data_IF_112336779326
#
_entry.id   IF_112336779326
#
_cell.length_a   1.000
_cell.length_b   1.000
_cell.length_c   1.000
_cell.angle_alpha   90.00
_cell.angle_beta   90.00
_cell.angle_gamma   90.00
#
_symmetry.space_group_name_H-M   'P 1'
#
loop_
_entity.id
_entity.type
_entity.pdbx_description
1 polymer ?
#
# COMPACT_ATOMS: atom_id res chain seq x y z
N UNK A 1 36.24 -40.87 15.49
CA UNK A 1 35.21 -40.37 14.42
C UNK A 1 33.52 -41.40 14.75
N UNK A 2 33.23 -41.43 16.20
CA UNK A 2 32.13 -42.27 15.87
C UNK A 2 31.09 -42.20 17.20
N UNK A 3 31.92 -41.24 17.95
CA UNK A 3 30.76 -40.51 19.44
C UNK A 3 29.63 -40.06 18.39
N UNK A 4 29.16 -39.78 17.79
CA UNK A 4 28.37 -38.28 17.23
C UNK A 4 26.81 -39.05 16.51
N UNK A 5 26.73 -40.40 16.74
CA UNK A 5 26.00 -40.84 15.91
C UNK A 5 24.95 -41.77 16.63
N UNK A 6 25.38 -42.27 17.92
CA UNK A 6 24.52 -42.63 18.82
C UNK A 6 23.54 -41.83 19.76
N UNK A 7 23.89 -40.63 19.70
CA UNK A 7 22.36 -40.17 20.23
C UNK A 7 21.57 -39.68 19.18
N UNK A 8 21.14 -40.07 18.26
CA UNK A 8 19.95 -39.48 17.66
C UNK A 8 19.14 -40.64 17.46
N UNK A 9 18.60 -41.55 18.52
CA UNK A 9 17.88 -42.21 18.54
C UNK A 9 17.25 -42.62 19.86
N UNK A 10 17.77 -42.04 21.13
CA UNK A 10 16.95 -41.59 22.18
C UNK A 10 15.80 -41.14 22.39
N UNK A 11 15.41 -41.20 21.34
CA UNK A 11 13.59 -41.11 21.72
C UNK A 11 12.76 -41.61 22.77
N UNK A 12 12.89 -41.02 23.86
CA UNK A 12 11.60 -42.13 24.95
C UNK A 12 10.49 -42.31 24.20
N UNK A 13 9.65 -43.71 24.76
CA UNK A 13 8.48 -44.03 24.08
C UNK A 13 7.45 -43.32 24.83
N UNK A 14 8.15 -43.29 26.35
CA UNK A 14 6.63 -42.55 27.23
C UNK A 14 7.32 -40.97 27.80
N UNK A 15 7.11 -39.97 26.43
CA UNK A 15 6.90 -38.75 26.99
C UNK A 15 5.87 -38.29 26.70
N UNK A 16 5.26 -37.91 27.67
CA UNK A 16 3.74 -37.29 28.67
C UNK A 16 3.32 -36.13 27.68
N UNK A 17 4.27 -35.39 27.17
CA UNK A 17 4.48 -34.31 26.25
C UNK A 17 4.32 -34.54 25.07
N UNK A 18 3.66 -35.59 24.45
CA UNK A 18 4.08 -35.98 22.84
C UNK A 18 2.78 -35.22 22.22
N UNK A 19 1.98 -34.29 22.65
CA UNK A 19 0.98 -33.51 22.33
C UNK A 19 1.88 -32.76 21.12
N UNK A 20 1.66 -32.96 19.91
CA UNK A 20 2.26 -32.02 18.78
C UNK A 20 0.35 -31.56 19.03
N UNK A 21 1.34 -30.19 19.81
CA UNK A 21 0.24 -28.84 19.94
C UNK A 21 0.33 -28.28 18.17
N UNK A 22 -1.22 -29.16 17.55
CA UNK A 22 -1.33 -28.54 16.12
C UNK A 22 -1.19 -27.05 15.99
N UNK A 23 -0.34 -26.41 15.70
CA UNK A 23 0.03 -24.96 15.66
C UNK A 23 -1.96 -24.64 15.19
N UNK A 24 -2.07 -23.61 15.94
CA UNK A 24 -3.58 -23.51 16.02
C UNK A 24 -3.25 -22.70 14.72
N UNK A 25 -4.57 -23.67 13.27
CA UNK A 25 -4.78 -23.16 12.23
C UNK A 25 -6.29 -22.52 12.69
N UNK A 26 -5.65 -21.27 12.90
CA UNK A 26 -7.18 -20.56 12.55
C UNK A 26 -7.66 -20.33 11.73
N UNK A 27 -8.68 -21.08 11.56
CA UNK A 27 -10.17 -21.64 10.89
C UNK A 27 -10.96 -20.82 11.83
N UNK A 28 -11.32 -19.45 11.43
CA UNK A 28 -12.88 -19.04 11.92
C UNK A 28 -13.14 -18.33 10.66
N UNK A 29 -14.10 -18.61 9.73
CA UNK A 29 -15.35 -19.26 9.51
C UNK A 29 -16.28 -17.67 9.33
N UNK A 30 -17.46 -17.43 8.53
CA UNK A 30 -18.02 -16.21 7.65
C UNK A 30 -17.75 -15.08 8.92
N UNK A 31 -18.11 -14.21 8.15
CA UNK A 31 -18.93 -13.00 8.50
C UNK A 31 -17.89 -12.24 9.35
N UNK A 32 -16.74 -11.46 9.22
CA UNK A 32 -15.97 -9.80 9.83
C UNK A 32 -15.53 -9.43 8.47
N UNK A 33 -15.28 -8.70 8.03
CA UNK A 33 -14.58 -8.05 7.65
C UNK A 33 -12.73 -7.96 8.12
N UNK A 34 -12.06 -8.75 7.35
CA UNK A 34 -10.43 -9.19 7.48
C UNK A 34 -10.03 -7.79 7.76
N UNK A 35 -9.97 -7.25 9.01
CA UNK A 35 -8.68 -6.14 9.14
C UNK A 35 -7.40 -7.04 9.96
N UNK A 36 -6.31 -6.99 9.02
CA UNK A 36 -5.12 -6.64 9.36
C UNK A 36 -3.59 -7.49 9.04
N UNK A 37 -4.27 -8.18 7.66
CA UNK A 37 -3.21 -9.10 7.28
C UNK A 37 -3.21 -7.64 6.05
N UNK A 38 -1.53 -7.52 6.00
CA UNK A 38 -0.72 -6.36 4.73
C UNK A 38 -1.15 -6.77 3.84
N UNK A 39 -1.76 -6.26 1.79
CA UNK A 39 -2.05 -6.59 1.20
C UNK A 39 -0.44 -7.12 0.65
N UNK A 40 -0.56 -8.50 -0.02
CA UNK A 40 0.88 -8.99 -0.86
C UNK A 40 0.42 -9.07 -2.28
N UNK A 41 -1.25 -9.01 -2.51
CA UNK A 41 -1.60 -9.07 -4.04
C UNK A 41 -2.55 -7.70 -4.16
N UNK A 42 -2.48 -7.50 -5.83
CA UNK A 42 -3.43 -6.26 -5.98
C UNK A 42 -4.86 -7.17 -5.56
N UNK A 43 -4.65 -8.55 -5.48
CA UNK A 43 -6.61 -8.99 -5.32
C UNK A 43 -6.77 -8.96 -3.86
N UNK A 44 -5.89 -8.88 -2.89
CA UNK A 44 -6.08 -8.90 -1.64
C UNK A 44 -6.87 -7.12 -1.08
N UNK A 45 -6.60 -6.10 -1.98
CA UNK A 45 -7.64 -5.01 -1.57
C UNK A 45 -8.76 -5.29 -2.60
N UNK A 46 -9.76 -5.76 -1.74
CA UNK A 46 -11.21 -6.46 -1.80
C UNK A 46 -12.01 -4.69 -1.78
N UNK A 47 -13.13 -4.36 -1.91
CA UNK A 47 -14.43 -3.45 -1.40
C UNK A 47 -14.28 -2.64 -0.23
N UNK A 48 -13.89 -3.87 0.80
CA UNK A 48 -13.89 -3.16 2.17
C UNK A 48 -12.67 -2.71 2.32
N UNK A 49 -11.67 -2.30 1.56
CA UNK A 49 -10.18 -2.19 2.17
C UNK A 49 -10.49 -1.00 1.78
N UNK A 50 -9.72 0.25 2.41
CA UNK A 50 -9.80 1.28 2.69
C UNK A 50 -8.80 2.15 1.11
N UNK A 51 -8.35 1.35 -0.06
CA UNK A 51 -7.95 1.60 -0.59
C UNK A 51 -8.12 1.13 -1.83
N UNK A 52 -9.33 0.70 -1.66
CA UNK A 52 -9.91 0.10 -2.96
C UNK A 52 -10.48 0.93 -4.22
N UNK A 53 -11.12 2.20 -3.51
CA UNK A 53 -11.34 3.14 -4.50
C UNK A 53 -10.22 3.54 -5.13
N UNK A 54 -9.02 3.69 -4.64
CA UNK A 54 -7.87 4.45 -5.21
C UNK A 54 -7.08 3.48 -6.55
N UNK A 55 -7.35 2.14 -5.80
CA UNK A 55 -7.30 0.71 -6.94
C UNK A 55 -7.73 1.12 -7.77
N UNK A 56 -8.75 0.98 -7.59
CA UNK A 56 -9.89 1.26 -9.40
C UNK A 56 -9.55 2.38 -10.12
N UNK A 57 -9.05 3.21 -9.58
CA UNK A 57 -8.83 4.56 -10.29
C UNK A 57 -7.87 4.25 -10.69
N UNK A 58 -6.40 4.15 -10.09
CA UNK A 58 -5.22 3.60 -10.80
C UNK A 58 -5.46 2.55 -11.35
N UNK A 59 -6.28 1.35 -11.63
CA UNK A 59 -6.56 0.33 -12.61
C UNK A 59 -7.34 1.11 -14.25
N UNK A 60 -8.14 1.67 -13.83
CA UNK A 60 -8.70 2.30 -15.25
C UNK A 60 -7.50 3.47 -15.66
N UNK A 61 -7.13 4.48 -15.02
CA UNK A 61 -5.74 5.43 -15.62
C UNK A 61 -4.75 4.14 -16.27
N UNK A 62 -4.09 3.21 -15.86
CA UNK A 62 -3.13 2.17 -16.56
C UNK A 62 -3.95 1.67 -17.30
N UNK A 63 -4.82 1.02 -17.41
CA UNK A 63 -5.72 0.56 -18.52
C UNK A 63 -5.69 1.20 -19.53
N UNK A 64 -5.95 2.95 -19.60
CA UNK A 64 -6.19 3.96 -20.73
C UNK A 64 -4.63 4.08 -21.37
N UNK A 65 -3.86 4.05 -20.37
CA UNK A 65 -2.50 3.60 -21.06
C UNK A 65 -2.04 2.92 -21.87
N UNK A 66 -2.09 1.41 -21.33
CA UNK A 66 -2.32 0.28 -22.19
C UNK A 66 -2.26 0.47 -23.41
N UNK A 67 -4.36 0.66 -23.44
CA UNK A 67 -5.08 0.71 -24.51
C UNK A 67 -4.31 1.98 -25.81
N UNK A 68 -3.81 2.69 -25.00
CA UNK A 68 -3.28 3.99 -25.76
C UNK A 68 -1.50 3.51 -26.52
N UNK A 69 -1.00 2.64 -25.60
CA UNK A 69 0.33 1.65 -26.08
C UNK A 69 -0.54 0.56 -27.20
N UNK A 70 -1.44 0.27 -27.19
CA UNK A 70 -2.13 -1.13 -28.33
C UNK A 70 -1.52 -2.37 -27.17
N UNK A 71 -1.33 -1.99 -25.82
CA UNK A 71 -1.21 -3.19 -25.12
C UNK A 71 -2.23 -3.70 -24.69
N UNK A 72 -2.35 -4.84 -23.97
CA UNK A 72 -2.96 -5.52 -22.86
C UNK A 72 -2.10 -5.45 -21.88
N UNK A 73 -2.99 -5.31 -20.36
CA UNK A 73 -2.92 -5.66 -19.41
C UNK A 73 -2.25 -6.67 -19.18
N UNK A 74 -0.68 -6.38 -18.71
CA UNK A 74 0.20 -7.35 -18.41
C UNK A 74 0.60 -6.87 -16.75
N UNK A 75 1.92 -8.22 -16.45
CA UNK A 75 2.72 -7.88 -15.44
C UNK A 75 3.60 -6.68 -15.09
N UNK A 76 4.02 -5.91 -16.04
CA UNK A 76 4.30 -4.21 -16.03
C UNK A 76 2.83 -3.82 -15.79
N UNK A 77 1.79 -3.76 -16.40
CA UNK A 77 0.52 -3.21 -15.45
C UNK A 77 0.66 -3.36 -14.37
N UNK A 78 0.54 -4.85 -13.69
CA UNK A 78 0.42 -4.81 -12.34
C UNK A 78 1.82 -3.99 -11.30
N UNK A 79 2.45 -4.21 -11.94
CA UNK A 79 3.73 -3.15 -11.44
C UNK A 79 3.22 -1.75 -11.40
N UNK A 80 3.21 -1.04 -12.51
CA UNK A 80 2.61 0.11 -12.73
C UNK A 80 1.71 0.30 -11.46
N UNK A 81 0.76 -0.22 -11.38
CA UNK A 81 -0.09 -0.10 -10.60
C UNK A 81 -0.42 -0.10 -8.94
N UNK A 82 1.22 -0.64 -8.71
CA UNK A 82 0.76 -1.26 -7.51
C UNK A 82 2.02 0.08 -6.62
N UNK A 83 2.91 0.46 -7.85
CA UNK A 83 3.77 1.50 -7.81
C UNK A 83 3.11 2.82 -7.70
N UNK A 84 2.29 3.30 -8.35
CA UNK A 84 1.38 4.18 -8.99
C UNK A 84 0.23 4.63 -7.55
N UNK A 85 -0.21 3.47 -6.99
CA UNK A 85 -0.83 3.77 -5.69
C UNK A 85 -0.04 4.21 -4.80
N UNK A 86 1.17 3.74 -4.38
CA UNK A 86 2.16 3.65 -3.31
C UNK A 86 3.01 5.29 -3.40
N UNK A 87 2.78 5.83 -4.93
CA UNK A 87 3.30 6.93 -4.92
C UNK A 87 2.01 7.95 -4.37
N UNK A 88 0.69 7.67 -5.27
CA UNK A 88 -0.13 8.29 -4.60
C UNK A 88 0.39 8.41 -2.89
N UNK A 89 -0.07 7.75 -2.20
CA UNK A 89 -0.19 7.49 -1.02
C UNK A 89 1.09 8.29 -0.14
N UNK A 90 2.23 7.99 -0.48
CA UNK A 90 3.67 8.54 -0.09
C UNK A 90 3.30 10.40 -0.31
N UNK A 91 2.73 10.73 -0.81
CA UNK A 91 2.45 12.42 -1.06
C UNK A 91 1.04 12.54 -0.83
N UNK A 92 0.77 12.19 0.03
CA UNK A 92 -0.54 12.37 0.56
C UNK A 92 -1.94 12.82 -0.40
N UNK A 93 -1.92 11.85 -1.70
CA UNK A 93 -3.15 12.04 -2.42
C UNK A 93 -4.14 10.99 -2.06
N UNK A 94 -5.66 11.41 -1.88
CA UNK A 94 -6.41 10.63 -1.69
C UNK A 94 -6.80 9.59 -2.72
N UNK A 95 -7.62 9.94 -3.79
CA UNK A 95 -7.32 9.76 -4.95
C UNK A 95 -6.48 9.89 -6.28
N UNK A 96 -6.92 9.25 -7.13
CA UNK A 96 -6.07 9.31 -8.82
C UNK A 96 -6.39 9.34 -10.10
N UNK A 97 -7.42 10.76 -10.11
CA UNK A 97 -8.46 11.23 -10.43
C UNK A 97 -7.79 11.33 -12.36
N UNK A 98 -6.47 11.69 -12.20
CA UNK A 98 -5.57 11.45 -13.87
C UNK A 98 -4.03 10.66 -13.16
N UNK A 99 -4.11 9.47 -14.36
CA UNK A 99 -2.62 8.49 -14.32
C UNK A 99 -2.30 8.95 -15.66
N UNK A 100 -1.44 9.90 -15.95
CA UNK A 100 -0.81 9.90 -17.74
C UNK A 100 0.76 9.56 -17.38
N UNK A 101 1.26 10.08 -18.77
CA UNK A 101 2.67 9.60 -18.59
C UNK A 101 3.35 10.82 -19.40
N UNK A 102 4.27 10.93 -19.21
CA UNK A 102 4.94 12.11 -20.04
C UNK A 102 5.08 12.41 -21.04
N UNK A 103 5.16 13.59 -21.19
CA UNK A 103 5.00 14.23 -22.55
C UNK A 103 6.48 14.20 -23.24
N UNK A 104 7.08 13.57 -24.80
CA UNK A 104 8.25 14.12 -25.43
C UNK A 104 8.50 15.49 -24.83
N UNK A 105 9.96 15.48 -24.98
CA UNK A 105 10.81 16.66 -24.98
C UNK A 105 11.99 16.87 -25.29
N UNK A 106 12.64 17.80 -25.56
CA UNK A 106 13.81 17.77 -26.17
C UNK A 106 15.01 16.48 -25.79
N UNK A 107 15.22 16.71 -24.08
CA UNK A 107 16.33 15.95 -23.39
C UNK A 107 15.40 14.58 -23.06
N UNK A 108 13.96 14.39 -23.12
CA UNK A 108 13.23 13.29 -22.92
C UNK A 108 11.94 12.82 -23.58
N UNK A 109 12.10 10.93 -23.71
CA UNK A 109 10.97 10.85 -24.63
C UNK A 109 9.84 10.43 -23.64
N UNK A 110 8.72 10.48 -24.71
CA UNK A 110 7.58 10.04 -23.82
C UNK A 110 7.53 9.02 -23.32
N UNK A 111 6.57 9.22 -22.04
CA UNK A 111 6.65 7.86 -21.12
C UNK A 111 7.55 7.32 -20.45
N UNK A 112 8.57 9.05 -20.33
CA UNK A 112 9.70 8.29 -19.11
C UNK A 112 9.12 8.48 -17.91
N UNK A 113 8.12 9.22 -17.17
CA UNK A 113 7.71 9.89 -16.09
C UNK A 113 6.19 9.29 -16.08
N UNK A 114 5.70 8.73 -15.05
CA UNK A 114 4.51 8.42 -14.63
C UNK A 114 3.80 9.42 -13.88
N UNK A 115 2.62 10.44 -13.89
CA UNK A 115 2.10 11.42 -13.44
C UNK A 115 0.98 10.88 -12.88
N UNK A 116 0.26 10.81 -11.12
CA UNK A 116 -0.70 10.75 -10.69
C UNK A 116 -1.38 11.96 -10.37
N UNK A 117 -2.64 12.18 -10.66
CA UNK A 117 -3.02 13.84 -10.40
C UNK A 117 -4.57 13.73 -9.86
N UNK A 118 -4.81 14.45 -9.04
CA UNK A 118 -6.28 14.93 -7.66
C UNK A 118 -6.45 16.12 -8.30
N UNK A 119 -7.55 16.68 -9.01
CA UNK A 119 -8.15 17.35 -9.61
C UNK A 119 -8.37 17.60 -10.96
N UNK A 120 -8.39 18.10 -11.36
CA UNK A 120 -8.38 18.68 -13.11
C UNK A 120 -7.47 18.95 -13.52
N UNK A 121 -7.22 18.55 -14.35
CA UNK A 121 -5.45 18.57 -15.22
C UNK A 121 -5.42 20.10 -15.53
N UNK A 122 -6.53 20.77 -15.62
CA UNK A 122 -6.67 22.50 -16.10
C UNK A 122 -6.75 23.37 -14.47
N UNK A 123 -7.04 22.61 -13.99
CA UNK A 123 -7.46 23.03 -12.18
C UNK A 123 -5.43 23.37 -11.99
N UNK A 124 -5.17 24.70 -11.53
CA UNK A 124 -4.06 24.91 -10.88
C UNK A 124 -3.73 24.52 -9.42
N UNK A 125 -4.49 24.74 -8.64
CA UNK A 125 -4.89 23.61 -7.34
C UNK A 125 -4.72 22.32 -7.45
N UNK A 126 -4.07 21.23 -8.68
CA UNK A 126 -4.18 20.23 -8.60
C UNK A 126 -3.59 19.86 -7.67
N UNK A 127 -3.40 18.53 -7.39
CA UNK A 127 -2.45 17.91 -6.82
C UNK A 127 -1.42 16.90 -7.59
N UNK A 128 -0.29 16.64 -7.16
CA UNK A 128 0.07 15.86 -8.06
C UNK A 128 1.58 15.14 -7.66
N UNK A 129 1.94 13.78 -8.01
CA UNK A 129 3.22 12.86 -7.79
C UNK A 129 3.24 12.67 -8.92
N UNK A 130 4.87 12.16 -9.07
CA UNK A 130 5.61 12.12 -10.05
C UNK A 130 6.55 11.17 -9.81
N UNK A 131 6.82 9.58 -10.89
CA UNK A 131 8.40 8.56 -10.62
C UNK A 131 8.23 8.20 -12.05
N UNK A 132 9.64 7.60 -11.93
CA UNK A 132 10.24 7.29 -12.93
C UNK A 132 9.27 5.74 -13.56
N UNK A 133 9.17 5.84 -14.82
CA UNK A 133 8.13 4.84 -15.39
C UNK A 133 9.16 3.24 -15.25
N UNK A 134 10.28 3.43 -15.37
CA UNK A 134 11.03 2.48 -15.37
C UNK A 134 11.33 2.04 -13.93
N UNK A 135 11.14 2.84 -13.01
CA UNK A 135 11.31 2.42 -11.50
C UNK A 135 9.65 1.72 -11.55
N UNK A 136 8.77 2.31 -11.84
CA UNK A 136 7.41 1.88 -11.64
C UNK A 136 7.53 0.38 -11.71
N UNK A 137 7.85 0.27 -13.32
CA UNK A 137 7.35 -1.08 -13.85
C UNK A 137 8.64 -2.16 -13.50
N UNK A 138 9.45 -1.83 -12.76
CA UNK A 138 10.49 -2.70 -12.38
C UNK A 138 10.65 -3.08 -10.67
N UNK A 139 9.58 -2.12 -10.03
CA UNK A 139 9.77 -2.35 -8.50
C UNK A 139 8.51 -3.85 -8.38
N UNK A 140 8.74 -4.84 -7.57
CA UNK A 140 7.99 -5.63 -7.29
C UNK A 140 6.18 -5.58 -6.86
N UNK A 141 5.08 -6.01 -7.19
CA UNK A 141 4.20 -5.86 -6.45
C UNK A 141 3.92 -6.12 -4.81
N UNK A 142 4.80 -6.96 -4.60
CA UNK A 142 4.67 -7.20 -3.02
C UNK A 142 5.60 -5.73 -2.38
N UNK A 143 6.82 -5.46 -3.07
CA UNK A 143 7.33 -4.41 -2.13
C UNK A 143 6.85 -3.05 -2.42
N UNK A 144 5.90 -2.66 -3.35
CA UNK A 144 5.08 -1.80 -3.58
C UNK A 144 3.92 -1.70 -2.39
N UNK A 145 3.44 -2.76 -2.36
CA UNK A 145 2.39 -2.56 -1.05
C UNK A 145 2.64 -2.82 0.02
N UNK A 146 4.12 -3.72 0.07
CA UNK A 146 4.70 -3.59 1.53
C UNK A 146 4.94 -1.63 1.94
N UNK A 147 4.70 -0.70 0.90
CA UNK A 147 5.90 0.59 0.92
C UNK A 147 4.34 1.30 1.49
N UNK A 148 3.00 0.52 0.70
CA UNK A 148 1.66 1.15 0.42
C UNK A 148 1.31 0.84 2.07
N UNK A 149 1.28 0.58 2.28
CA UNK A 149 1.23 -0.14 3.95
C UNK A 149 1.85 0.65 4.96
N UNK A 150 3.08 0.92 4.92
CA UNK A 150 3.46 1.78 5.40
C UNK A 150 3.81 3.20 5.42
N UNK A 151 3.23 3.82 4.19
CA UNK A 151 2.90 5.00 4.28
C UNK A 151 1.87 5.72 4.69
N UNK A 152 0.42 4.43 4.57
CA UNK A 152 -0.57 4.38 4.82
C UNK A 152 -1.25 4.63 6.56
N UNK A 153 -0.07 3.64 7.19
CA UNK A 153 0.53 3.63 8.43
C UNK A 153 0.47 5.23 9.28
N UNK A 154 2.01 5.33 8.22
CA UNK A 154 2.23 6.82 9.16
C UNK A 154 1.29 8.22 8.84
N UNK A 155 0.64 7.66 7.87
CA UNK A 155 -0.24 9.08 7.71
C UNK A 155 -1.32 9.10 8.27
N UNK A 156 -2.31 7.96 9.04
CA UNK A 156 -2.97 7.37 10.21
C UNK A 156 -2.16 8.31 11.41
N UNK A 157 -0.92 7.54 11.62
CA UNK A 157 -0.61 7.98 13.17
C UNK A 157 -0.42 9.65 13.05
N UNK A 158 0.27 10.46 12.23
CA UNK A 158 0.15 11.77 11.57
C UNK A 158 -1.35 12.05 12.07
N UNK A 159 -2.74 12.04 11.09
CA UNK A 159 -3.76 12.37 11.64
C UNK A 159 -4.22 12.30 13.59
N UNK A 160 -3.70 11.02 13.58
CA UNK A 160 -4.00 11.10 15.27
C UNK A 160 -3.54 11.95 16.28
N UNK A 161 -2.19 12.51 16.25
CA UNK A 161 -1.07 13.06 16.25
C UNK A 161 -2.03 14.59 16.36
N UNK A 162 -2.48 15.10 15.30
CA UNK A 162 -2.96 16.20 14.79
C UNK A 162 -4.15 16.55 15.84
N UNK A 163 -5.16 15.28 15.30
CA UNK A 163 -6.37 15.89 16.30
C UNK A 163 -6.34 15.64 17.56
N UNK A 164 -5.24 15.27 18.51
CA UNK A 164 -4.77 15.08 19.78
C UNK A 164 -3.91 16.47 20.75
N UNK A 165 -3.56 17.09 19.90
CA UNK A 165 -2.98 18.60 19.77
C UNK A 165 -3.94 19.75 19.71
N UNK A 166 -4.57 19.42 18.96
CA UNK A 166 -5.83 20.40 18.54
C UNK A 166 -6.60 20.30 19.65
N UNK A 167 -7.15 19.19 20.33
CA UNK A 167 -7.79 18.85 21.15
C UNK A 167 -7.40 19.52 22.67
N UNK A 168 -6.17 19.34 22.86
CA UNK A 168 -5.01 20.22 23.67
C UNK A 168 -4.77 21.93 24.06
N UNK A 169 -4.73 22.17 22.72
CA UNK A 169 -5.29 23.41 21.99
C UNK A 169 -6.39 23.86 22.84
N UNK A 170 -7.17 23.33 22.52
CA UNK A 170 -8.48 24.05 22.63
C UNK A 170 -9.23 23.79 24.31
N UNK A 171 -8.57 23.06 24.77
CA UNK A 171 -8.78 22.65 26.55
C UNK A 171 -7.87 24.10 26.81
N UNK A 172 -6.32 23.74 26.68
CA UNK A 172 -5.84 24.96 26.90
C UNK A 172 -6.49 26.36 26.92
N UNK A 173 -7.12 26.87 25.81
CA UNK A 173 -7.60 28.08 25.28
C UNK A 173 -8.90 28.40 26.07
N UNK A 174 -9.43 27.29 26.61
CA UNK A 174 -11.12 27.10 27.70
C UNK A 174 -10.69 27.56 28.92
N UNK A 175 -9.86 27.02 28.99
CA UNK A 175 -8.83 27.37 30.32
C UNK A 175 -8.82 28.35 30.45
N UNK A 176 -7.70 29.08 29.99
CA UNK A 176 -7.47 30.49 29.34
C UNK A 176 -8.35 31.44 29.84
N UNK A 177 -9.23 31.59 29.03
CA UNK A 177 -10.88 32.45 28.46
C UNK A 177 -11.81 32.52 29.97
N UNK A 178 -11.44 31.33 30.63
CA UNK A 178 -11.82 31.54 32.65
C UNK A 178 -11.64 31.79 33.28
N UNK A 179 -10.29 32.12 33.03
CA UNK A 179 -9.93 33.04 34.34
C UNK A 179 -9.60 34.46 34.14
N UNK A 180 -9.92 35.17 33.01
CA UNK A 180 -9.76 36.40 33.25
C UNK A 180 -11.40 37.17 33.04
#
# INVERSE_FOLDING_TARGET
>A
RLERQQKATQFHEDDPYRSITRSPFTASVDGAPDQTQAPTKLADIGPDHRDYNLLQQVRTGVGAIDAQAGRTPDENSERLIASVMTLARQNNLDRADHVVLSNQTAEHPAGRTVFVVQGELNNPAHLRAAMSTDVAVRTPVEQSLQQLETASVERQRALMQGQQQDMDNRVRENMSMRMA
#
